data_IF_632363763062
#
_entry.id   IF_632363763062
#
_cell.length_a   1.000
_cell.length_b   1.000
_cell.length_c   1.000
_cell.angle_alpha   90.00
_cell.angle_beta   90.00
_cell.angle_gamma   90.00
#
_symmetry.space_group_name_H-M   'P 1'
#
loop_
_entity.id
_entity.type
_entity.pdbx_description
1 polymer ?
#
# COMPACT_ATOMS: atom_id res chain seq x y z
N UNK A 1 -54.48 -1.07 -26.21
CA UNK A 1 -53.45 -0.08 -25.83
C UNK A 1 -52.78 -0.48 -24.87
N UNK A 2 -51.61 -0.82 -25.21
CA UNK A 2 -50.46 -0.88 -23.99
C UNK A 2 -49.59 0.47 -23.53
N UNK A 3 -49.65 0.71 -22.52
CA UNK A 3 -48.81 2.07 -22.42
C UNK A 3 -47.28 1.34 -22.68
N UNK A 4 -46.63 2.68 -23.71
CA UNK A 4 -45.18 2.19 -23.48
C UNK A 4 -44.75 3.38 -22.52
N UNK A 5 -43.72 2.36 -21.84
CA UNK A 5 -42.56 2.67 -21.03
C UNK A 5 -41.82 3.70 -21.52
N UNK A 6 -41.65 4.47 -21.15
CA UNK A 6 -40.55 5.40 -21.63
C UNK A 6 -39.48 5.19 -20.91
N UNK A 7 -38.65 4.48 -21.46
CA UNK A 7 -37.62 4.55 -21.33
C UNK A 7 -36.36 5.69 -20.20
N UNK A 8 -36.34 6.50 -19.43
CA UNK A 8 -35.71 7.40 -19.20
C UNK A 8 -34.29 7.37 -19.34
N UNK A 9 -33.83 7.98 -20.45
CA UNK A 9 -32.48 7.56 -20.96
C UNK A 9 -31.66 8.38 -19.86
N UNK A 10 -30.51 7.72 -18.99
CA UNK A 10 -29.84 8.10 -18.23
C UNK A 10 -28.55 8.70 -18.64
N UNK A 11 -29.20 10.02 -18.57
CA UNK A 11 -27.82 11.17 -18.79
C UNK A 11 -26.44 11.13 -18.52
N UNK A 12 -25.64 10.29 -19.29
CA UNK A 12 -24.43 10.18 -18.71
C UNK A 12 -23.42 11.23 -17.82
N UNK A 13 -23.55 10.87 -16.65
CA UNK A 13 -22.76 11.77 -15.87
C UNK A 13 -21.43 12.52 -16.76
N UNK A 14 -21.23 13.73 -17.03
CA UNK A 14 -20.12 14.46 -17.41
C UNK A 14 -18.89 14.85 -16.73
N UNK A 15 -17.89 13.33 -16.44
CA UNK A 15 -16.88 13.60 -15.61
C UNK A 15 -15.73 13.89 -16.13
N UNK A 16 -15.23 15.07 -15.41
CA UNK A 16 -13.95 14.96 -15.44
C UNK A 16 -12.65 14.88 -15.05
N UNK A 17 -12.09 14.17 -15.37
CA UNK A 17 -10.37 13.58 -14.64
C UNK A 17 -9.76 14.75 -14.71
N UNK A 18 -8.87 14.76 -13.63
CA UNK A 18 -7.87 15.80 -13.77
C UNK A 18 -6.59 15.62 -12.79
N UNK A 19 -5.63 16.20 -12.73
CA UNK A 19 -4.68 16.04 -11.90
C UNK A 19 -5.49 15.90 -10.19
N UNK A 20 -5.31 15.83 -9.32
CA UNK A 20 -5.46 16.03 -7.65
C UNK A 20 -4.14 16.95 -7.50
N UNK A 21 -5.22 18.37 -6.63
CA UNK A 21 -4.28 19.87 -6.53
C UNK A 21 -4.34 19.81 -5.22
N UNK A 22 -3.15 20.31 -4.40
CA UNK A 22 -3.27 20.15 -2.73
C UNK A 22 -4.72 21.15 -2.22
N UNK A 23 -5.05 21.86 -3.02
CA UNK A 23 -6.28 22.43 -2.21
C UNK A 23 -7.55 21.34 -2.40
N UNK A 24 -7.35 20.25 -2.83
CA UNK A 24 -8.66 19.31 -2.97
C UNK A 24 -7.96 18.10 -2.09
N UNK A 25 -7.11 18.07 -1.14
CA UNK A 25 -6.26 17.08 -0.70
C UNK A 25 -7.84 16.42 0.78
N UNK A 26 -8.30 17.76 1.38
CA UNK A 26 -9.30 17.67 2.61
C UNK A 26 -10.34 16.91 1.84
N UNK A 27 -11.34 16.95 0.85
CA UNK A 27 -12.32 17.00 0.41
C UNK A 27 -12.00 15.43 -0.01
N UNK A 28 -10.61 15.01 -0.62
CA UNK A 28 -10.47 13.87 -0.90
C UNK A 28 -10.04 12.86 0.32
N UNK A 29 -9.45 13.26 1.12
CA UNK A 29 -9.58 12.43 3.26
C UNK A 29 -10.83 11.99 3.02
N UNK A 30 -11.56 13.34 3.23
CA UNK A 30 -13.06 12.83 3.52
C UNK A 30 -13.63 11.91 2.67
N UNK A 31 -13.81 12.10 1.51
CA UNK A 31 -14.55 10.99 0.55
C UNK A 31 -13.67 9.72 0.71
N UNK A 32 -12.45 9.48 1.01
CA UNK A 32 -11.72 8.30 0.96
C UNK A 32 -12.27 7.53 2.73
N UNK A 33 -12.74 8.21 3.41
CA UNK A 33 -13.30 7.64 4.71
C UNK A 33 -14.68 7.55 4.69
N UNK A 34 -15.55 8.40 4.09
CA UNK A 34 -16.76 8.03 3.86
C UNK A 34 -17.00 7.02 2.81
N UNK A 35 -16.37 6.90 1.89
CA UNK A 35 -16.51 5.90 0.90
C UNK A 35 -16.32 4.33 1.37
N UNK A 36 -14.82 4.05 2.01
CA UNK A 36 -14.77 2.98 2.53
C UNK A 36 -15.66 2.57 4.13
N UNK A 37 -15.60 3.78 5.01
CA UNK A 37 -16.58 3.69 6.03
C UNK A 37 -17.98 3.26 5.72
N UNK A 38 -18.43 3.53 4.59
CA UNK A 38 -19.67 3.22 4.03
C UNK A 38 -19.80 1.79 4.00
N UNK A 39 -18.80 1.47 3.00
CA UNK A 39 -18.32 -0.17 2.15
C UNK A 39 -18.73 -0.88 3.40
N UNK A 40 -17.61 -0.62 4.21
CA UNK A 40 -17.62 -1.47 5.23
C UNK A 40 -18.89 -1.67 6.48
N UNK A 41 -19.85 -0.83 6.39
CA UNK A 41 -20.80 -0.17 7.56
C UNK A 41 -20.66 0.58 8.97
N UNK A 42 -19.65 0.94 8.75
CA UNK A 42 -19.64 1.51 10.26
C UNK A 42 -20.18 2.69 10.45
N UNK A 43 -20.64 2.70 11.55
CA UNK A 43 -21.60 3.77 12.30
C UNK A 43 -21.76 5.22 11.89
N UNK A 44 -20.16 5.63 11.97
CA UNK A 44 -20.11 6.67 11.76
C UNK A 44 -18.83 6.38 10.47
N UNK A 45 -19.00 6.43 9.44
CA UNK A 45 -18.74 6.07 8.10
C UNK A 45 -16.92 7.28 8.13
N UNK A 46 -17.14 8.56 8.60
CA UNK A 46 -16.17 9.18 8.45
C UNK A 46 -15.32 8.84 9.00
N UNK A 47 -15.50 8.54 10.30
CA UNK A 47 -13.84 8.11 11.50
C UNK A 47 -13.12 6.92 10.54
N UNK A 48 -13.40 6.31 9.64
CA UNK A 48 -12.46 5.55 8.84
C UNK A 48 -10.68 5.31 9.18
N UNK A 49 -10.55 4.44 9.46
CA UNK A 49 -9.15 4.63 9.86
C UNK A 49 -8.35 5.16 10.56
N UNK A 50 -8.92 6.59 11.71
CA UNK A 50 -8.80 7.21 12.56
C UNK A 50 -8.12 8.54 12.06
N UNK A 51 -6.75 9.02 12.81
CA UNK A 51 -5.96 9.70 12.12
C UNK A 51 -4.85 9.23 11.12
N UNK A 52 -5.21 7.94 10.75
CA UNK A 52 -4.06 7.49 9.63
C UNK A 52 -4.63 8.30 8.11
N UNK A 53 -3.72 8.90 7.60
CA UNK A 53 -3.27 9.87 6.31
C UNK A 53 -2.74 9.16 5.38
N UNK A 54 -3.49 8.89 4.51
CA UNK A 54 -3.02 8.50 3.03
C UNK A 54 -2.96 9.06 1.98
N UNK A 55 -4.43 10.07 1.84
CA UNK A 55 -4.10 11.31 0.81
C UNK A 55 -3.14 11.83 0.73
N UNK A 56 -2.98 12.80 1.82
CA UNK A 56 -1.54 13.85 1.97
C UNK A 56 -0.15 13.02 1.51
N UNK A 57 0.10 11.62 2.69
CA UNK A 57 1.01 11.18 2.83
C UNK A 57 1.55 10.45 1.10
N UNK A 58 0.22 10.26 0.61
CA UNK A 58 0.76 9.27 -1.07
C UNK A 58 0.95 11.23 -2.18
N UNK A 59 -0.15 11.53 -2.06
CA UNK A 59 0.16 13.09 -3.10
C UNK A 59 1.36 13.55 -2.80
N UNK A 60 1.87 13.91 -1.26
CA UNK A 60 3.12 14.50 -1.85
C UNK A 60 4.37 13.49 -1.90
N UNK A 61 4.59 12.66 -1.68
CA UNK A 61 5.42 11.52 -2.34
C UNK A 61 5.49 11.34 -3.36
N UNK A 62 4.31 11.69 -4.63
CA UNK A 62 4.28 12.29 -6.35
C UNK A 62 2.82 12.26 -6.25
N UNK A 63 2.58 13.78 -6.73
CA UNK A 63 1.29 14.42 -7.00
C UNK A 63 1.19 14.37 -8.25
N UNK A 64 2.28 13.83 -9.41
CA UNK A 64 1.67 13.71 -10.94
C UNK A 64 1.10 12.46 -10.80
N UNK A 65 0.99 11.47 -9.54
CA UNK A 65 0.40 10.60 -9.70
C UNK A 65 -0.71 9.90 -9.02
N UNK A 66 -1.22 11.50 -8.58
CA UNK A 66 -2.52 11.37 -7.85
C UNK A 66 -3.28 12.38 -8.89
N UNK A 67 -5.26 11.84 -9.01
CA UNK A 67 -6.20 12.20 -10.28
C UNK A 67 -7.08 12.16 -9.41
N UNK A 68 -8.03 13.06 -9.56
CA UNK A 68 -9.21 13.96 -9.61
C UNK A 68 -10.85 13.51 -10.09
N UNK A 69 -11.45 12.83 -9.53
CA UNK A 69 -12.65 13.26 -10.58
C UNK A 69 -13.56 14.35 -9.84
N UNK A 70 -14.13 14.93 -11.00
CA UNK A 70 -14.93 15.97 -10.44
C UNK A 70 -16.70 15.68 -11.49
N UNK A 71 -17.93 16.02 -10.82
CA UNK A 71 -18.77 16.62 -11.71
C UNK A 71 -19.15 17.81 -11.29
N UNK A 72 -19.85 18.20 -12.43
CA UNK A 72 -20.21 19.99 -11.80
C UNK A 72 -19.37 20.58 -11.38
N UNK A 73 -17.90 20.35 -11.47
CA UNK A 73 -16.51 21.41 -10.35
C UNK A 73 -17.00 20.95 -8.91
N UNK A 74 -17.63 19.71 -8.63
CA UNK A 74 -17.83 18.92 -7.51
C UNK A 74 -16.80 18.35 -7.73
N UNK A 75 -15.58 17.80 -6.84
CA UNK A 75 -14.96 16.54 -6.04
C UNK A 75 -15.56 15.48 -5.72
N UNK A 76 -15.71 14.44 -6.86
CA UNK A 76 -16.47 13.27 -6.60
C UNK A 76 -15.72 12.10 -5.86
N UNK A 77 -14.48 11.93 -6.16
CA UNK A 77 -13.53 10.56 -6.20
C UNK A 77 -11.87 11.13 -6.32
N UNK A 78 -11.41 9.82 -6.03
CA UNK A 78 -9.80 9.96 -6.40
C UNK A 78 -9.34 9.03 -6.28
N UNK A 79 -8.15 8.83 -7.06
CA UNK A 79 -6.94 7.58 -7.39
C UNK A 79 -5.83 7.99 -7.21
N UNK A 80 -4.55 7.32 -6.68
CA UNK A 80 -3.62 7.37 -6.11
C UNK A 80 -2.33 6.11 -7.11
N UNK A 81 -1.86 6.27 -7.52
CA UNK A 81 -0.83 5.25 -8.06
C UNK A 81 0.20 5.49 -7.46
N UNK A 82 1.53 4.52 -7.49
CA UNK A 82 2.65 4.15 -6.59
C UNK A 82 3.38 3.42 -7.29
N UNK A 83 5.08 3.86 -7.42
CA UNK A 83 5.59 3.22 -8.27
C UNK A 83 6.88 2.63 -7.95
N UNK A 84 7.23 1.31 -7.73
CA UNK A 84 8.71 0.64 -6.78
C UNK A 84 9.15 0.33 -8.16
N UNK A 85 10.01 1.03 -9.07
CA UNK A 85 10.62 0.60 -9.86
C UNK A 85 9.76 -0.13 -11.10
N UNK A 86 10.00 -1.07 -11.55
CA UNK A 86 9.24 -1.90 -12.84
C UNK A 86 7.62 -2.44 -12.18
N UNK A 87 7.50 -2.68 -10.83
CA UNK A 87 6.40 -2.69 -10.02
C UNK A 87 5.53 -1.67 -9.82
N UNK A 88 4.10 -1.25 -10.14
CA UNK A 88 3.70 -0.37 -9.75
C UNK A 88 1.93 -0.82 -9.12
N UNK A 89 1.38 0.26 -8.13
CA UNK A 89 0.18 -0.40 -7.47
C UNK A 89 -0.68 1.07 -7.57
N UNK A 90 -2.05 1.22 -7.52
CA UNK A 90 -2.33 2.05 -7.24
C UNK A 90 -3.97 1.94 -5.82
N UNK A 91 -4.21 3.09 -5.47
CA UNK A 91 -5.07 3.09 -4.40
C UNK A 91 -4.32 4.00 -3.37
N UNK A 92 -6.04 4.61 -2.55
CA UNK A 92 -7.26 4.34 -2.10
C UNK A 92 -7.58 4.80 -3.88
N UNK A 93 -8.52 4.09 -4.83
CA UNK A 93 -9.90 4.07 -5.42
C UNK A 93 -10.70 4.65 -4.67
N UNK A 94 -10.88 6.10 -4.46
CA UNK A 94 -12.51 6.03 -4.04
C UNK A 94 -13.01 6.91 -4.16
N UNK A 95 -14.43 6.87 -4.37
CA UNK A 95 -15.90 7.69 -5.02
C UNK A 95 -16.42 8.40 -4.09
N UNK A 96 -17.44 9.55 -3.52
CA UNK A 96 -18.32 9.64 -2.91
C UNK A 96 -19.15 8.70 -3.08
N UNK A 97 -20.37 8.44 -2.12
CA UNK A 97 -21.21 7.32 -2.21
C UNK A 97 -22.20 7.59 -2.74
N UNK A 98 -22.78 9.12 -2.99
CA UNK A 98 -23.85 9.42 -4.10
C UNK A 98 -23.22 9.27 -5.75
N UNK A 99 -22.35 8.67 -6.36
CA UNK A 99 -21.52 8.62 -7.19
C UNK A 99 -21.42 7.43 -7.77
N UNK A 100 -21.96 6.39 -7.01
CA UNK A 100 -21.50 5.03 -7.11
C UNK A 100 -22.05 4.47 -8.10
N UNK A 101 -21.67 3.75 -8.80
CA UNK A 101 -22.41 3.19 -10.08
C UNK A 101 -22.41 3.82 -11.53
N UNK A 102 -21.66 5.11 -11.58
CA UNK A 102 -22.12 5.93 -12.39
C UNK A 102 -21.03 6.37 -13.21
N UNK A 103 -19.93 5.27 -13.46
CA UNK A 103 -18.93 5.10 -14.00
C UNK A 103 -17.43 6.19 -13.48
N UNK A 104 -17.83 6.73 -12.77
CA UNK A 104 -16.36 7.74 -11.67
C UNK A 104 -15.12 6.51 -11.89
N UNK A 105 -15.53 5.50 -10.92
CA UNK A 105 -14.11 4.39 -10.95
C UNK A 105 -13.43 4.05 -12.09
N UNK A 106 -14.54 3.44 -13.07
CA UNK A 106 -13.87 3.77 -14.48
C UNK A 106 -13.38 4.48 -14.77
N UNK A 107 -13.52 5.52 -14.73
CA UNK A 107 -13.14 6.84 -15.27
C UNK A 107 -11.74 7.21 -14.48
N UNK A 108 -11.45 7.08 -13.64
CA UNK A 108 -9.97 7.22 -12.54
C UNK A 108 -9.12 6.28 -13.01
N UNK A 109 -9.46 5.21 -13.18
CA UNK A 109 -8.84 3.93 -13.98
C UNK A 109 -8.00 4.46 -15.25
N UNK A 110 -8.59 5.07 -15.91
CA UNK A 110 -7.88 5.13 -17.33
C UNK A 110 -6.89 5.79 -16.89
N UNK A 111 -6.06 7.36 -16.31
CA UNK A 111 -4.98 7.68 -16.58
C UNK A 111 -3.76 7.22 -15.70
N UNK A 112 -4.56 6.31 -14.74
CA UNK A 112 -3.52 5.16 -13.89
C UNK A 112 -2.70 3.63 -15.06
N UNK A 113 -3.73 3.44 -15.73
CA UNK A 113 -3.03 2.48 -16.71
C UNK A 113 -2.24 3.18 -18.06
N UNK A 114 -2.69 4.30 -18.54
CA UNK A 114 -1.49 5.63 -19.21
C UNK A 114 -0.44 6.00 -18.04
N UNK A 115 -0.52 5.87 -17.22
CA UNK A 115 0.90 6.28 -16.14
C UNK A 115 1.42 4.80 -15.54
N UNK A 116 1.12 4.01 -15.85
CA UNK A 116 1.73 2.49 -15.63
C UNK A 116 2.69 2.38 -17.06
N UNK A 117 2.04 2.49 -18.39
CA UNK A 117 2.67 2.34 -19.47
C UNK A 117 3.87 3.35 -19.71
N UNK A 118 3.28 4.37 -19.28
CA UNK A 118 4.31 5.39 -19.65
C UNK A 118 5.97 5.17 -18.17
N UNK A 119 5.68 4.61 -17.13
CA UNK A 119 6.54 4.01 -16.04
C UNK A 119 6.96 2.98 -16.69
N UNK A 120 7.15 2.35 -17.53
CA UNK A 120 7.37 0.39 -18.05
C UNK A 120 7.32 -0.28 -16.85
N UNK A 121 5.92 -0.01 -16.30
CA UNK A 121 5.78 -0.85 -15.21
C UNK A 121 5.79 -2.55 -15.72
N UNK A 122 5.96 -3.64 -15.73
CA UNK A 122 6.25 -5.09 -15.99
C UNK A 122 5.49 -6.05 -15.10
N UNK A 123 4.79 -5.48 -13.69
CA UNK A 123 4.06 -5.88 -13.07
C UNK A 123 3.15 -5.09 -12.29
N UNK A 124 2.05 -4.72 -12.22
CA UNK A 124 1.26 -3.80 -11.54
C UNK A 124 -0.08 -4.57 -10.90
N UNK A 125 -0.42 -3.71 -9.70
CA UNK A 125 -1.70 -4.67 -8.74
C UNK A 125 -2.24 -4.07 -7.80
N UNK A 126 -3.27 -3.91 -7.47
CA UNK A 126 -4.00 -3.51 -6.24
C UNK A 126 -4.53 -4.46 -5.11
N UNK A 127 -4.70 -3.86 -4.27
CA UNK A 127 -5.50 -4.86 -2.87
C UNK A 127 -6.97 -4.51 -3.19
N UNK A 128 -8.12 -5.10 -3.06
CA UNK A 128 -9.11 -4.70 -2.66
C UNK A 128 -9.86 -6.15 -1.76
N UNK A 129 -11.27 -5.70 -1.45
CA UNK A 129 -11.97 -6.92 -0.29
C UNK A 129 -12.30 -8.01 -1.10
N UNK A 130 -11.65 -9.19 -0.76
CA UNK A 130 -12.48 -10.41 -1.37
C UNK A 130 -13.34 -10.47 -1.36
N UNK A 131 -14.51 -9.98 -0.79
CA UNK A 131 -15.82 -10.34 -0.77
C UNK A 131 -16.99 -8.85 -1.84
N UNK A 132 -15.92 -8.45 -2.72
CA UNK A 132 -16.01 -7.35 -3.41
C UNK A 132 -16.46 -7.59 -4.63
N UNK A 133 -17.71 -8.50 -5.14
CA UNK A 133 -17.81 -8.85 -6.62
C UNK A 133 -17.56 -7.72 -7.49
N UNK A 134 -18.24 -6.26 -6.79
CA UNK A 134 -17.89 -4.79 -7.98
C UNK A 134 -17.14 -4.30 -8.17
N UNK A 135 -15.69 -4.42 -7.19
CA UNK A 135 -14.53 -3.88 -7.44
C UNK A 135 -13.76 -4.72 -7.89
N UNK A 136 -13.88 -6.20 -7.64
CA UNK A 136 -13.17 -7.08 -9.13
C UNK A 136 -13.46 -7.24 -10.12
N UNK A 137 -14.91 -7.09 -10.47
CA UNK A 137 -15.33 -6.81 -12.19
C UNK A 137 -15.16 -5.90 -12.37
N UNK A 138 -15.00 -4.32 -11.54
CA UNK A 138 -13.92 -3.12 -12.46
C UNK A 138 -12.91 -3.69 -13.06
N UNK A 139 -11.96 -3.93 -11.95
CA UNK A 139 -10.57 -4.21 -12.02
C UNK A 139 -10.29 -5.54 -12.81
N UNK A 140 -11.13 -5.92 -13.13
CA UNK A 140 -10.76 -7.56 -14.38
C UNK A 140 -10.92 -6.39 -15.92
N UNK A 141 -11.89 -5.66 -15.74
CA UNK A 141 -11.77 -4.82 -16.74
C UNK A 141 -10.77 -4.23 -17.60
N UNK A 142 -9.77 -3.70 -17.05
CA UNK A 142 -8.78 -3.39 -16.96
C UNK A 142 -7.30 -4.40 -17.28
N UNK A 143 -7.98 -5.82 -16.97
CA UNK A 143 -7.07 -6.90 -16.88
C UNK A 143 -6.71 -6.91 -15.90
N UNK A 144 -6.93 -6.50 -14.62
CA UNK A 144 -5.97 -7.19 -13.36
C UNK A 144 -7.03 -8.11 -12.90
N UNK A 145 -6.17 -9.38 -12.67
CA UNK A 145 -6.35 -10.91 -11.86
C UNK A 145 -6.67 -11.05 -10.84
N UNK A 146 -7.18 -11.31 -9.80
CA UNK A 146 -7.27 -11.82 -8.81
C UNK A 146 -6.40 -12.60 -8.55
N UNK A 147 -5.08 -13.33 -7.68
CA UNK A 147 -4.28 -13.97 -7.26
C UNK A 147 -4.64 -14.81 -5.76
N UNK A 148 -4.20 -14.26 -4.83
CA UNK A 148 -4.25 -14.88 -3.70
C UNK A 148 -4.73 -13.62 -2.51
N UNK A 149 -5.19 -14.61 -1.31
CA UNK A 149 -5.80 -13.53 -0.55
C UNK A 149 -4.67 -12.89 0.14
N UNK A 150 -4.50 -12.10 0.72
CA UNK A 150 -3.84 -10.60 1.22
C UNK A 150 -4.41 -10.53 2.99
N UNK A 151 -3.63 -10.99 3.96
CA UNK A 151 -4.03 -10.62 5.16
C UNK A 151 -3.04 -9.65 5.59
N UNK A 152 -4.02 -8.50 5.89
CA UNK A 152 -3.96 -7.58 7.16
C UNK A 152 -3.77 -8.13 8.46
N UNK A 153 -2.60 -8.00 9.01
CA UNK A 153 -2.17 -8.68 9.99
C UNK A 153 -1.82 -7.53 11.19
N UNK A 154 -1.70 -7.76 12.57
CA UNK A 154 -1.40 -6.96 13.49
C UNK A 154 -1.13 -7.81 14.54
N UNK A 155 -0.17 -7.54 15.44
CA UNK A 155 0.29 -7.34 17.00
C UNK A 155 0.78 -6.39 17.61
N UNK A 156 0.06 -6.62 19.01
CA UNK A 156 1.03 -5.86 20.12
C UNK A 156 2.45 -5.90 20.20
N UNK A 157 2.76 -4.63 20.62
CA UNK A 157 4.45 -4.55 21.02
C UNK A 157 4.63 -5.24 22.14
N UNK A 158 5.35 -6.05 22.26
CA UNK A 158 5.95 -6.86 23.35
C UNK A 158 7.66 -5.63 23.68
N UNK A 159 7.64 -5.23 24.75
CA UNK A 159 9.34 -4.68 25.06
C UNK A 159 10.05 -5.60 25.57
N UNK A 160 10.62 -6.85 24.70
CA UNK A 160 11.33 -7.60 25.00
C UNK A 160 12.67 -7.21 23.72
N UNK A 161 13.97 -7.09 24.50
CA UNK A 161 15.03 -6.91 23.99
C UNK A 161 15.84 -8.17 23.02
N UNK A 162 15.68 -8.20 21.84
CA UNK A 162 15.66 -9.48 21.16
C UNK A 162 17.42 -9.58 21.13
N UNK A 163 17.98 -8.67 21.39
CA UNK A 163 19.91 -8.77 20.68
C UNK A 163 20.16 -8.86 19.39
N UNK A 164 19.18 -8.35 18.60
CA UNK A 164 19.48 -8.23 17.33
C UNK A 164 19.88 -6.73 16.98
N UNK A 165 20.97 -6.77 16.07
CA UNK A 165 21.82 -5.51 15.36
C UNK A 165 20.76 -4.96 14.61
N UNK A 166 20.46 -4.23 14.35
CA UNK A 166 19.78 -2.91 13.11
C UNK A 166 20.21 -2.02 13.41
N UNK A 167 20.07 -0.57 12.05
CA UNK A 167 19.96 0.56 12.30
C UNK A 167 19.11 1.15 11.33
N UNK A 168 19.22 2.67 11.29
CA UNK A 168 17.85 3.43 10.16
C UNK A 168 18.18 3.97 9.26
N UNK A 169 17.83 4.25 8.34
CA UNK A 169 18.22 5.31 7.27
C UNK A 169 18.14 6.45 7.77
N UNK A 170 17.63 6.80 8.62
CA UNK A 170 18.19 8.63 8.98
C UNK A 170 19.25 8.57 10.05
N UNK A 171 19.13 7.78 10.39
CA UNK A 171 20.77 7.60 11.61
C UNK A 171 21.61 7.43 10.52
N UNK A 172 21.55 7.11 9.30
CA UNK A 172 23.11 7.11 8.65
C UNK A 172 23.42 8.17 8.19
N UNK A 173 24.65 8.48 7.87
CA UNK A 173 25.57 9.75 7.64
C UNK A 173 25.18 10.12 6.48
N UNK A 174 24.74 11.60 6.08
CA UNK A 174 24.12 12.34 4.34
C UNK A 174 25.23 11.37 3.61
N UNK A 175 26.58 11.16 3.57
CA UNK A 175 27.43 10.72 2.59
C UNK A 175 27.49 9.40 2.35
N UNK A 176 27.04 8.51 3.60
CA UNK A 176 26.78 7.09 3.14
C UNK A 176 25.12 6.19 2.37
N UNK A 177 24.26 7.41 2.49
CA UNK A 177 22.63 7.32 1.99
C UNK A 177 22.88 7.01 0.42
N UNK A 178 23.54 7.12 0.02
CA UNK A 178 23.40 6.89 -1.69
C UNK A 178 23.91 5.52 -1.66
N UNK A 179 24.96 4.66 -1.01
CA UNK A 179 25.27 3.50 -0.65
C UNK A 179 24.17 2.88 -0.38
N UNK A 180 23.83 3.07 0.91
CA UNK A 180 22.24 2.41 1.49
C UNK A 180 21.70 2.10 0.33
N UNK A 181 20.87 2.91 -0.20
CA UNK A 181 20.38 3.10 -1.29
C UNK A 181 20.44 2.24 -2.28
N UNK A 182 21.47 2.22 -3.13
CA UNK A 182 21.88 1.27 -3.73
C UNK A 182 22.22 -0.47 -3.44
N UNK A 183 22.32 -0.33 -1.83
CA UNK A 183 22.44 -1.59 -1.57
C UNK A 183 20.71 -2.69 -1.33
N UNK A 184 19.40 -1.36 -0.86
CA UNK A 184 18.37 -1.39 -0.88
C UNK A 184 18.32 -2.02 -2.29
N UNK A 185 18.42 -1.52 -3.00
CA UNK A 185 17.89 -1.35 -4.67
C UNK A 185 18.52 -2.79 -4.93
N UNK A 186 19.39 -3.61 -4.87
CA UNK A 186 20.14 -4.58 -4.66
C UNK A 186 19.46 -5.79 -4.09
N UNK A 187 19.13 -5.68 -2.77
CA UNK A 187 18.37 -6.72 -2.04
C UNK A 187 16.90 -6.72 -2.75
N UNK A 188 16.35 -5.50 -3.31
CA UNK A 188 14.93 -5.84 -3.66
C UNK A 188 14.84 -5.94 -5.21
N UNK A 189 16.39 -5.95 -5.96
CA UNK A 189 16.38 -6.18 -7.36
C UNK A 189 16.72 -8.03 -7.65
N UNK A 190 17.09 -8.16 -6.65
CA UNK A 190 17.14 -10.18 -6.09
C UNK A 190 16.36 -10.64 -5.64
N UNK A 191 14.96 -9.64 -5.69
CA UNK A 191 13.93 -10.60 -5.30
C UNK A 191 12.80 -10.20 -6.09
N UNK A 192 12.32 -9.35 -6.82
CA UNK A 192 11.82 -9.33 -8.37
C UNK A 192 13.26 -8.44 -9.04
N UNK A 193 13.26 -8.50 -10.48
CA UNK A 193 13.98 -7.89 -11.40
C UNK A 193 13.05 -6.29 -11.69
N UNK A 194 14.10 -5.21 -11.16
CA UNK A 194 13.75 -3.63 -11.13
C UNK A 194 12.76 -2.86 -10.45
N UNK A 195 12.58 -4.20 -8.80
CA UNK A 195 12.07 -3.90 -7.73
C UNK A 195 12.85 -2.89 -6.68
N UNK A 196 12.22 -1.62 -7.11
CA UNK A 196 13.08 -0.53 -6.49
C UNK A 196 12.24 0.33 -5.45
N UNK A 197 12.71 0.26 -4.54
CA UNK A 197 12.00 1.24 -2.99
C UNK A 197 12.60 2.47 -2.76
N UNK A 198 13.89 3.12 -3.78
CA UNK A 198 14.26 4.44 -3.55
C UNK A 198 13.44 5.29 -3.50
N UNK A 199 12.02 5.92 -3.73
CA UNK A 199 11.06 6.68 -3.95
C UNK A 199 10.26 6.48 -2.81
N UNK A 200 10.16 5.37 -1.87
CA UNK A 200 9.44 5.17 -1.00
C UNK A 200 10.29 5.71 0.40
N UNK A 201 11.43 4.82 0.59
CA UNK A 201 12.29 5.43 1.40
C UNK A 201 12.97 6.97 1.46
N UNK A 202 12.54 7.72 0.41
CA UNK A 202 13.04 8.47 0.20
C UNK A 202 11.88 9.32 0.85
N UNK A 203 10.73 9.56 0.19
CA UNK A 203 9.52 9.66 0.50
C UNK A 203 9.00 9.82 2.28
N UNK A 204 9.37 8.76 2.83
CA UNK A 204 9.12 8.46 4.34
C UNK A 204 9.94 9.22 5.33
N UNK A 205 11.47 9.61 4.49
CA UNK A 205 12.44 10.21 5.02
C UNK A 205 12.29 12.10 5.35
N UNK A 206 11.74 11.90 3.95
CA UNK A 206 12.15 13.22 3.56
C UNK A 206 10.18 14.07 4.37
N UNK A 207 9.28 13.28 4.29
CA UNK A 207 7.73 13.61 5.01
C UNK A 207 8.58 13.15 6.53
N UNK A 208 9.00 12.72 7.13
CA UNK A 208 9.40 11.90 8.63
C UNK A 208 8.04 11.26 8.94
N UNK A 209 7.45 10.22 8.27
CA UNK A 209 6.46 9.70 8.55
C UNK A 209 6.47 8.15 9.01
N UNK A 210 8.25 7.58 9.16
CA UNK A 210 8.48 7.14 10.07
C UNK A 210 10.01 6.72 10.04
N UNK A 211 10.06 5.55 9.57
CA UNK A 211 12.02 5.28 9.16
C UNK A 211 11.82 3.58 8.29
N UNK A 212 13.26 3.65 8.13
CA UNK A 212 13.45 2.39 6.68
C UNK A 212 14.56 1.46 8.66
N UNK A 213 14.49 0.61 8.22
CA UNK A 213 15.17 -0.42 9.26
C UNK A 213 16.17 -1.25 8.41
N UNK A 214 16.98 -1.11 8.74
CA UNK A 214 18.61 -1.65 7.69
C UNK A 214 18.71 -2.86 8.57
N UNK A 215 19.38 -4.03 8.32
CA UNK A 215 19.74 -5.64 8.57
C UNK A 215 21.52 -5.86 8.29
N UNK A 216 22.42 -5.56 8.61
CA UNK A 216 23.47 -6.07 7.89
C UNK A 216 23.96 -7.31 8.61
N UNK A 217 24.73 -7.62 7.80
CA UNK A 217 26.09 -8.77 7.83
C UNK A 217 26.98 -8.69 7.13
N UNK A 218 28.23 -8.23 7.86
CA UNK A 218 29.18 -7.27 7.75
C UNK A 218 28.98 -5.82 6.68
N UNK A 219 29.55 -5.94 5.93
CA UNK A 219 29.38 -5.12 4.49
C UNK A 219 27.54 -5.04 3.40
N UNK A 220 27.42 -6.87 4.07
CA UNK A 220 26.05 -6.84 2.87
C UNK A 220 24.92 -6.77 3.71
N UNK A 221 23.88 -5.60 2.98
CA UNK A 221 22.32 -5.75 3.72
C UNK A 221 21.86 -7.27 3.25
N UNK A 222 20.99 -7.67 4.37
CA UNK A 222 20.14 -8.64 4.47
C UNK A 222 18.70 -8.28 4.52
N UNK A 223 18.12 -7.38 4.89
CA UNK A 223 17.15 -7.23 4.72
C UNK A 223 16.53 -5.71 5.30
N UNK A 224 15.26 -5.26 4.51
CA UNK A 224 14.96 -3.82 4.72
C UNK A 224 14.03 -3.64 5.26
N UNK A 225 13.05 -2.90 5.85
CA UNK A 225 11.42 -3.07 6.18
C UNK A 225 11.12 -0.90 6.20
N UNK A 226 10.35 -0.40 5.00
CA UNK A 226 10.11 0.87 5.19
C UNK A 226 8.56 0.65 5.73
N UNK A 227 8.65 1.50 7.18
CA UNK A 227 8.02 2.10 8.09
C UNK A 227 6.96 3.08 8.10
N UNK A 228 5.92 3.24 8.44
CA UNK A 228 5.34 4.11 8.86
C UNK A 228 5.00 4.62 10.33
N UNK A 229 4.92 5.84 11.33
CA UNK A 229 4.46 5.32 12.75
C UNK A 229 3.84 6.47 13.31
N UNK A 230 3.00 6.30 13.21
CA UNK A 230 2.42 7.18 13.96
C UNK A 230 0.81 7.53 13.71
N UNK A 231 0.77 8.78 14.41
CA UNK A 231 -0.58 9.79 13.46
C UNK A 231 -0.34 10.36 12.57
N UNK A 232 -1.36 10.87 11.69
CA UNK A 232 -0.67 11.86 10.19
C UNK A 232 0.06 11.02 9.23
N UNK A 233 0.03 9.68 9.39
CA UNK A 233 0.95 8.76 8.92
C UNK A 233 -0.32 7.70 8.39
N UNK A 234 0.21 6.83 7.32
CA UNK A 234 -0.96 5.55 6.64
C UNK A 234 -0.58 4.32 8.02
N UNK A 235 0.34 4.71 9.01
CA UNK A 235 0.08 3.65 9.83
C UNK A 235 -1.38 4.00 11.34
N UNK A 236 -1.20 5.50 11.58
CA UNK A 236 -2.30 6.12 12.43
C UNK A 236 -1.66 5.62 13.83
N UNK A 237 -2.36 6.51 15.02
CA UNK A 237 -2.09 6.74 16.41
C UNK A 237 -1.82 5.39 16.95
N UNK A 238 -0.15 5.17 17.60
CA UNK A 238 -0.07 4.11 18.66
C UNK A 238 0.32 2.65 17.51
N UNK A 239 0.46 2.84 16.40
CA UNK A 239 0.72 1.63 15.42
C UNK A 239 2.26 2.12 14.47
N UNK A 240 2.79 1.26 14.49
CA UNK A 240 3.79 0.92 13.38
C UNK A 240 3.75 -0.03 12.41
N UNK A 241 3.14 0.95 10.89
CA UNK A 241 3.00 -0.04 9.51
C UNK A 241 3.93 -0.29 8.77
N UNK A 242 4.08 -1.58 8.81
CA UNK A 242 5.46 -2.23 7.92
C UNK A 242 4.69 -2.49 6.19
N UNK A 243 5.14 -0.86 5.90
CA UNK A 243 4.40 -0.45 4.26
C UNK A 243 4.96 -1.66 3.30
N UNK A 244 6.32 -1.93 3.61
CA UNK A 244 7.10 -2.91 2.57
C UNK A 244 8.57 -3.31 3.22
N UNK A 245 8.57 -4.72 3.86
CA UNK A 245 9.77 -5.29 4.61
C UNK A 245 10.26 -6.97 3.55
N UNK A 246 11.33 -6.90 3.44
CA UNK A 246 11.68 -7.53 2.71
C UNK A 246 13.50 -8.60 3.41
N UNK A 247 13.70 -9.37 2.27
CA UNK A 247 14.96 -10.28 2.85
C UNK A 247 15.44 -11.13 1.76
N UNK A 248 16.82 -11.02 1.68
CA UNK A 248 17.34 -11.62 0.77
C UNK A 248 17.10 -13.22 0.66
N UNK A 249 16.31 -14.09 -0.48
CA UNK A 249 15.98 -15.09 -0.79
C UNK A 249 17.32 -16.07 -0.38
N UNK A 250 17.13 -17.41 0.38
CA UNK A 250 18.32 -18.36 0.56
C UNK A 250 18.07 -18.38 1.54
N UNK A 251 19.21 -19.82 2.75
CA UNK A 251 19.45 -20.22 3.08
C UNK A 251 19.02 -19.52 4.62
N UNK A 252 19.11 -18.05 4.48
CA UNK A 252 19.35 -17.62 5.55
C UNK A 252 18.11 -16.93 5.69
N UNK A 253 17.17 -16.98 4.94
CA UNK A 253 15.74 -15.94 4.27
C UNK A 253 15.06 -16.30 5.95
N UNK A 254 14.27 -17.47 6.02
CA UNK A 254 13.97 -17.46 7.23
C UNK A 254 14.53 -16.73 8.76
N UNK A 255 15.80 -17.01 8.90
CA UNK A 255 16.61 -15.71 9.96
C UNK A 255 16.46 -15.10 9.87
N UNK A 256 16.79 -14.44 8.80
CA UNK A 256 17.03 -12.98 8.37
C UNK A 256 15.73 -11.99 8.42
N UNK A 257 14.20 -12.64 8.18
CA UNK A 257 13.10 -12.55 8.24
C UNK A 257 12.64 -12.22 9.70
N UNK A 258 13.12 -13.42 10.47
CA UNK A 258 12.69 -13.15 12.23
C UNK A 258 13.54 -11.80 12.69
N UNK A 259 14.86 -11.70 12.29
CA UNK A 259 15.62 -10.65 12.32
C UNK A 259 14.96 -9.24 12.11
N UNK A 260 14.58 -9.56 11.12
CA UNK A 260 13.93 -7.95 10.16
C UNK A 260 12.51 -7.59 11.27
N UNK A 261 11.56 -8.53 11.44
CA UNK A 261 10.34 -8.49 12.52
C UNK A 261 11.23 -7.64 13.58
N UNK A 262 12.35 -8.63 14.08
CA UNK A 262 12.45 -8.25 15.67
C UNK A 262 13.06 -6.44 15.85
N UNK A 263 13.82 -5.69 14.56
CA UNK A 263 14.20 -4.71 14.68
C UNK A 263 13.00 -3.48 14.02
N UNK A 264 11.90 -4.34 13.13
CA UNK A 264 10.86 -3.41 13.09
C UNK A 264 9.60 -3.03 14.57
N UNK A 265 9.52 -4.22 15.71
CA UNK A 265 9.38 -3.99 16.90
C UNK A 265 9.81 -3.18 17.81
N UNK A 266 11.38 -3.58 18.15
CA UNK A 266 12.09 -2.42 18.64
C UNK A 266 12.27 -1.37 18.30
N UNK A 267 12.25 -0.66 17.06
CA UNK A 267 11.71 0.48 16.63
C UNK A 267 10.19 1.18 16.87
N UNK A 268 9.45 0.56 16.75
CA UNK A 268 7.95 0.89 16.91
C UNK A 268 8.02 0.94 18.62
N UNK A 269 8.46 0.05 19.89
CA UNK A 269 8.69 0.03 20.70
C UNK A 269 9.71 1.46 21.18
N UNK A 270 10.82 1.73 20.69
CA UNK A 270 11.28 2.95 21.28
C UNK A 270 10.70 4.04 20.73
N UNK A 271 9.79 3.92 19.94
CA UNK A 271 8.82 5.53 19.18
C UNK A 271 7.75 5.32 20.49
N UNK A 272 7.56 4.14 21.33
CA UNK A 272 6.29 4.24 22.52
C UNK A 272 5.03 3.58 21.53
N UNK A 273 5.39 2.90 20.20
CA UNK A 273 4.23 2.48 20.07
C UNK A 273 3.30 0.91 20.55
N UNK A 274 2.29 0.73 20.74
CA UNK A 274 1.76 0.02 20.90
C UNK A 274 1.34 -1.56 19.92
N UNK A 275 1.44 -1.39 18.69
CA UNK A 275 1.00 -2.24 17.66
C UNK A 275 1.62 -1.97 16.91
N UNK A 276 2.48 -3.34 16.35
CA UNK A 276 2.79 -3.37 14.97
C UNK A 276 1.59 -4.19 13.80
N UNK A 277 1.34 -3.56 12.55
CA UNK A 277 0.88 -3.44 11.51
C UNK A 277 1.53 -4.01 10.10
N UNK A 278 1.35 -5.22 9.68
CA UNK A 278 1.98 -5.69 8.21
C UNK A 278 1.09 -6.54 7.52
N UNK A 279 0.99 -6.27 6.35
CA UNK A 279 0.58 -7.07 5.56
C UNK A 279 1.23 -8.47 4.33
N UNK A 280 0.86 -9.31 4.52
CA UNK A 280 1.76 -9.76 3.40
C UNK A 280 0.21 -11.04 2.90
N UNK A 281 0.67 -11.42 1.47
CA UNK A 281 0.08 -12.32 0.55
C UNK A 281 0.33 -13.55 1.09
N UNK A 282 -0.61 -14.35 1.27
CA UNK A 282 -0.57 -15.90 1.25
C UNK A 282 -0.12 -17.07 0.09
N UNK A 283 0.32 -16.38 -0.88
CA UNK A 283 1.19 -17.36 -1.49
C UNK A 283 2.40 -17.22 -0.96
N UNK A 284 3.21 -16.23 -0.70
CA UNK A 284 4.01 -16.14 0.69
C UNK A 284 4.34 -17.35 1.58
N UNK A 285 3.75 -18.05 1.60
CA UNK A 285 3.49 -18.82 2.61
C UNK A 285 4.74 -19.27 4.04
N UNK A 286 5.76 -19.18 3.97
CA UNK A 286 6.56 -19.08 4.80
C UNK A 286 6.84 -17.74 5.63
N UNK A 287 6.77 -16.58 5.27
CA UNK A 287 6.24 -15.69 5.62
C UNK A 287 5.35 -15.45 6.23
N UNK A 288 4.01 -15.62 5.44
CA UNK A 288 2.78 -15.61 6.79
C UNK A 288 2.86 -16.64 8.07
N UNK A 289 3.42 -17.80 7.46
CA UNK A 289 3.27 -18.97 8.58
C UNK A 289 4.14 -18.27 9.73
N UNK A 290 5.25 -17.43 9.30
CA UNK A 290 6.40 -16.88 10.19
C UNK A 290 6.22 -15.91 11.29
N UNK A 291 5.28 -15.35 10.77
CA UNK A 291 4.10 -13.78 11.17
C UNK A 291 3.19 -14.63 12.14
N UNK A 292 2.95 -15.84 11.64
CA UNK A 292 1.41 -16.63 12.57
C UNK A 292 2.28 -17.08 14.21
N UNK A 293 3.22 -17.25 13.72
CA UNK A 293 3.92 -18.08 14.59
C UNK A 293 4.53 -16.74 15.89
N UNK A 294 4.61 -15.70 15.21
CA UNK A 294 5.29 -14.27 15.84
C UNK A 294 3.97 -13.61 16.74
N UNK A 295 2.53 -14.01 16.89
CA UNK A 295 1.38 -13.95 17.14
C UNK A 295 0.64 -12.71 16.62
N UNK A 296 1.11 -12.43 15.36
CA UNK A 296 0.19 -11.68 14.46
C UNK A 296 -0.93 -12.36 14.27
N UNK A 297 -2.10 -11.40 13.92
CA UNK A 297 -3.45 -11.76 13.58
C UNK A 297 -3.89 -11.12 12.41
N UNK A 298 -5.09 -11.53 11.98
CA UNK A 298 -5.28 -11.49 10.79
C UNK A 298 -6.95 -9.95 10.94
N UNK A 299 -6.61 -9.01 11.00
CA UNK A 299 -7.55 -7.93 10.43
C UNK A 299 -8.63 -8.25 9.98
N UNK A 300 -7.78 -7.47 8.34
CA UNK A 300 -8.79 -7.87 7.50
C UNK A 300 -8.05 -8.78 6.36
N UNK A 301 -8.83 -9.93 5.71
CA UNK A 301 -8.39 -9.92 4.54
C UNK A 301 -8.90 -9.87 3.56
N UNK A 302 -8.10 -9.58 2.19
CA UNK A 302 -8.90 -9.10 0.84
C UNK A 302 -8.09 -10.18 -0.16
N UNK A 303 -7.73 -9.62 -1.37
CA UNK A 303 -7.49 -9.57 -2.69
C UNK A 303 -6.41 -9.14 -3.32
N UNK A 304 -5.06 -9.31 -3.62
CA UNK A 304 -4.53 -8.69 -4.58
C UNK A 304 -5.08 -9.50 -5.45
N UNK A 305 -5.14 -8.37 -6.58
CA UNK A 305 -5.07 -8.64 -7.97
C UNK A 305 -4.12 -7.77 -9.14
N UNK A 306 -3.66 -8.46 -9.85
CA UNK A 306 -2.35 -8.42 -10.82
C UNK A 306 -2.58 -8.00 -12.09
N UNK A 307 -1.85 -7.63 -12.86
CA UNK A 307 -1.28 -7.28 -14.46
C UNK A 307 -0.43 -7.08 -14.67
N UNK A 308 0.34 -8.07 -15.49
CA UNK A 308 -0.46 -9.42 -15.94
C UNK A 308 -0.86 -10.38 -15.13
N UNK A 309 -1.62 -11.50 -15.56
CA UNK A 309 -1.86 -12.42 -14.51
C UNK A 309 -0.98 -13.75 -13.89
N UNK A 310 0.22 -12.90 -13.65
CA UNK A 310 1.37 -13.67 -13.05
C UNK A 310 1.18 -13.63 -11.02
N UNK A 311 2.35 -14.49 -11.11
CA UNK A 311 2.49 -14.81 -9.04
C UNK A 311 3.20 -13.00 -8.99
N UNK A 312 4.24 -13.00 -10.35
CA UNK A 312 5.42 -12.00 -9.59
C UNK A 312 6.37 -12.44 -8.61
N UNK A 313 6.60 -12.18 -7.55
CA UNK A 313 7.12 -12.42 -6.41
C UNK A 313 6.48 -13.00 -5.22
N UNK A 314 5.24 -13.23 -5.49
CA UNK A 314 4.13 -13.53 -4.73
C UNK A 314 4.59 -15.14 -4.66
N UNK A 315 5.31 -15.63 -4.04
CA UNK A 315 5.62 -17.11 -4.16
C UNK A 315 6.22 -17.68 -2.86
N UNK A 316 6.14 -19.07 -3.35
CA UNK A 316 7.32 -19.55 -1.95
C UNK A 316 8.29 -19.58 -2.32
N UNK A 317 9.08 -19.42 -0.67
CA UNK A 317 10.27 -19.10 -0.45
C UNK A 317 10.97 -17.56 -0.34
N UNK A 318 10.14 -16.43 -1.19
CA UNK A 318 9.99 -15.11 -0.76
C UNK A 318 9.43 -14.90 0.82
N UNK A 319 10.64 -14.23 1.33
CA UNK A 319 10.56 -13.47 2.58
C UNK A 319 10.04 -11.89 2.67
N UNK A 320 8.65 -11.73 2.48
CA UNK A 320 8.19 -10.09 2.00
C UNK A 320 6.87 -9.77 2.46
N UNK A 321 6.65 -8.77 3.23
CA UNK A 321 5.86 -7.88 3.74
C UNK A 321 5.40 -6.72 2.47
N UNK A 322 3.90 -6.81 2.26
CA UNK A 322 3.57 -5.76 1.62
C UNK A 322 1.91 -6.40 1.37
N UNK A 323 1.38 -5.34 1.44
CA UNK A 323 -0.38 -5.61 0.74
C UNK A 323 -0.94 -4.50 -0.33
N UNK A 324 -0.24 -3.43 -0.61
CA UNK A 324 -0.56 -2.93 -2.01
C UNK A 324 -1.90 -2.14 -1.51
N UNK A 325 -2.15 -1.63 -0.49
CA UNK A 325 -3.35 -0.87 -0.07
C UNK A 325 -3.46 0.43 -0.38
#
# INVERSE_FOLDING_TARGET
MKPESKIEESSSLDINVRPLQESDLDAADHIMRLAFGTFIGLPEPAQFMGDADYVRTRWRANPSAAFAAEVEGRLVGSNFATRWGTVGFFGPLTIHPEFWDRGVGKRLMEPVGDLFAQWGTTHAGLFTFAHSQKHAGLYQKFGFWPRFLTALMSKPIENKSSGVEWSTFSQAPPAERENIINACRQLTDSIYKGLDLTSEIEAVAKQKLGDTVLLWKGDQLTGIAVCHCGPGTEAGSGTCYVKFGAVRSGESGEADFERLLDGCEQMAANRNLSRLFAGVNTARHEAYRQMLARGFRTDIQGVVMSKPNEAGYNRPGVYLIDDWR
#
